data_IF_294924541017
#
_entry.id   IF_294924541017
#
_cell.length_a   1.000
_cell.length_b   1.000
_cell.length_c   1.000
_cell.angle_alpha   90.00
_cell.angle_beta   90.00
_cell.angle_gamma   90.00
#
_symmetry.space_group_name_H-M   'P 1'
#
loop_
_entity.id
_entity.type
_entity.pdbx_description
1 polymer ?
#
# COMPACT_ATOMS: atom_id res chain seq x y z
N UNK A 1 0.15 4.54 -1.71
CA UNK A 1 -0.86 3.32 -1.55
C UNK A 1 -0.18 3.21 -0.40
N UNK A 2 -1.19 2.50 0.43
CA UNK A 2 -0.98 2.34 2.05
C UNK A 2 -1.80 1.13 2.19
N UNK A 3 -0.76 -0.20 2.55
CA UNK A 3 -1.36 -0.84 3.44
C UNK A 3 -1.47 -1.02 5.04
N UNK A 4 -2.77 -1.53 5.11
CA UNK A 4 -3.35 -1.19 6.59
C UNK A 4 -3.96 -3.00 7.19
N UNK A 5 -3.57 -3.34 7.88
CA UNK A 5 -3.50 -4.78 8.38
C UNK A 5 -2.76 -5.61 8.85
N UNK A 6 -2.99 -7.05 9.53
CA UNK A 6 -2.20 -7.82 10.57
C UNK A 6 -2.32 -8.54 8.91
N UNK A 7 -0.03 -8.97 8.71
CA UNK A 7 0.09 -10.34 8.00
C UNK A 7 -0.05 -11.52 8.11
N UNK A 8 -1.55 -11.92 7.84
CA UNK A 8 -2.06 -13.10 8.11
C UNK A 8 -1.19 -13.93 7.69
N UNK A 9 -0.36 -13.96 6.94
CA UNK A 9 0.93 -15.20 6.34
C UNK A 9 1.94 -15.41 7.67
N UNK A 10 1.72 -14.62 8.70
CA UNK A 10 2.89 -14.85 9.33
C UNK A 10 2.44 -15.29 11.13
N UNK A 11 1.10 -15.19 11.37
CA UNK A 11 0.62 -15.34 12.73
C UNK A 11 0.64 -13.82 13.46
N UNK A 12 1.51 -13.34 12.76
CA UNK A 12 1.31 -11.76 14.36
C UNK A 12 -0.30 -11.45 13.79
N UNK A 13 -0.51 -11.04 15.32
CA UNK A 13 -1.73 -10.16 15.52
C UNK A 13 -1.91 -8.56 15.49
N UNK A 14 -0.54 -8.01 15.44
CA UNK A 14 -0.27 -6.44 15.43
C UNK A 14 -0.40 -6.17 13.77
N UNK A 15 -1.85 -5.34 14.40
CA UNK A 15 -2.20 -4.49 12.92
C UNK A 15 -0.99 -3.23 12.54
N UNK A 16 -0.70 -3.51 10.82
CA UNK A 16 0.67 -2.38 10.57
C UNK A 16 0.27 -1.65 9.92
N UNK A 17 0.34 -0.35 9.28
CA UNK A 17 0.56 0.52 8.04
C UNK A 17 1.48 0.81 7.46
N UNK A 18 1.84 0.11 6.35
CA UNK A 18 2.95 0.56 5.28
C UNK A 18 2.54 1.01 4.22
N UNK A 19 2.83 2.53 4.46
CA UNK A 19 2.98 2.66 2.92
C UNK A 19 4.28 3.21 1.87
N UNK A 20 3.62 2.72 0.99
CA UNK A 20 4.50 2.90 -0.40
C UNK A 20 4.31 4.50 -1.23
N UNK A 21 5.17 5.18 -0.97
CA UNK A 21 5.42 6.53 -1.53
C UNK A 21 5.65 6.47 -2.62
N UNK A 22 4.79 6.82 -3.89
CA UNK A 22 4.89 6.64 -5.11
C UNK A 22 6.23 7.70 -5.27
N UNK A 23 7.08 7.58 -6.64
CA UNK A 23 7.94 8.63 -6.91
C UNK A 23 8.57 9.16 -5.98
N UNK A 24 8.76 8.35 -4.67
CA UNK A 24 9.63 9.08 -3.34
C UNK A 24 11.03 8.32 -3.59
N UNK A 25 12.21 9.20 -3.51
CA UNK A 25 13.01 8.08 -2.75
C UNK A 25 13.64 9.18 -1.71
N UNK A 26 14.21 8.95 -0.66
CA UNK A 26 14.42 9.24 0.50
C UNK A 26 14.54 8.13 1.62
N UNK A 27 15.00 8.86 2.61
CA UNK A 27 14.42 8.28 4.56
C UNK A 27 13.59 9.09 5.04
N UNK A 28 13.01 8.80 5.66
CA UNK A 28 11.83 9.03 6.46
C UNK A 28 11.79 8.63 7.88
N UNK A 29 13.09 7.62 8.26
CA UNK A 29 13.26 7.49 10.08
C UNK A 29 13.54 8.29 10.68
N UNK A 30 12.65 8.13 12.01
CA UNK A 30 13.16 9.48 12.86
C UNK A 30 11.59 10.19 12.35
N UNK A 31 11.14 10.51 11.75
CA UNK A 31 10.11 11.68 11.01
C UNK A 31 8.95 11.20 11.51
N UNK A 32 7.85 12.76 11.59
CA UNK A 32 6.73 12.55 12.39
C UNK A 32 6.21 12.47 10.91
N UNK A 33 5.18 11.86 10.47
CA UNK A 33 4.36 12.22 8.81
C UNK A 33 3.20 11.98 9.18
N UNK A 34 2.51 12.18 8.11
CA UNK A 34 0.76 12.78 8.57
C UNK A 34 0.25 11.56 7.05
N UNK A 35 -0.31 10.73 7.36
CA UNK A 35 -1.05 10.05 5.99
C UNK A 35 -2.80 10.12 5.68
N UNK A 36 -3.01 10.65 4.48
CA UNK A 36 -4.63 11.01 4.81
C UNK A 36 -4.83 9.82 3.87
N UNK A 37 -6.41 8.90 3.99
CA UNK A 37 -6.49 8.04 3.09
C UNK A 37 -7.78 8.34 2.34
N UNK A 38 -7.80 8.23 0.85
CA UNK A 38 -8.71 9.12 0.21
C UNK A 38 -9.61 7.83 -0.29
N UNK A 39 -9.10 6.94 -0.85
CA UNK A 39 -10.18 5.29 -1.37
C UNK A 39 -9.41 4.75 -0.68
N UNK A 40 -10.25 3.62 -0.44
CA UNK A 40 -9.87 1.73 -0.48
C UNK A 40 -9.80 1.06 -1.74
N UNK A 41 -8.67 0.23 -2.06
CA UNK A 41 -8.80 -0.23 -3.37
C UNK A 41 -9.30 -1.41 -3.53
N UNK A 42 -9.02 -2.00 -2.65
CA UNK A 42 -9.01 -3.78 -2.45
C UNK A 42 -9.31 -4.23 -0.63
N UNK A 43 -9.75 -5.35 -0.26
CA UNK A 43 -9.33 -5.90 0.25
C UNK A 43 -8.16 -6.65 0.67
N UNK A 44 -7.30 -7.13 2.04
CA UNK A 44 -6.34 -8.16 1.92
C UNK A 44 -6.50 -9.25 1.51
N UNK A 45 -5.28 -9.98 0.87
CA UNK A 45 -5.39 -11.02 0.25
C UNK A 45 -3.78 -11.99 0.29
N UNK A 46 -4.00 -13.24 0.51
CA UNK A 46 -2.56 -14.05 0.30
C UNK A 46 -2.42 -14.09 -1.44
N UNK A 47 -1.25 -14.08 -1.61
CA UNK A 47 -0.40 -14.14 -2.30
C UNK A 47 0.03 -15.58 -2.80
N UNK A 48 0.10 -16.31 -3.88
CA UNK A 48 0.60 -17.69 -3.86
C UNK A 48 2.20 -17.40 -4.26
N UNK A 49 2.83 -16.19 -4.54
CA UNK A 49 4.02 -16.36 -4.75
C UNK A 49 4.98 -14.87 -5.02
N UNK A 50 5.63 -13.99 -4.99
CA UNK A 50 6.40 -13.07 -5.15
C UNK A 50 5.62 -12.24 -6.25
N UNK A 51 6.14 -13.11 -7.63
CA UNK A 51 5.51 -12.34 -8.89
C UNK A 51 4.05 -12.00 -8.53
N UNK A 52 3.12 -12.71 -8.26
CA UNK A 52 1.80 -12.55 -7.97
C UNK A 52 1.66 -10.92 -7.20
N UNK A 53 2.10 -11.10 -6.40
CA UNK A 53 2.07 -9.97 -5.12
C UNK A 53 2.94 -9.00 -6.05
N UNK A 54 3.77 -8.64 -6.65
CA UNK A 54 4.23 -7.34 -7.24
C UNK A 54 3.30 -7.06 -8.72
N UNK A 55 2.72 -8.26 -9.31
CA UNK A 55 1.65 -7.76 -10.38
C UNK A 55 0.50 -7.49 -10.04
N UNK A 56 0.24 -7.53 -8.38
CA UNK A 56 -1.00 -7.04 -7.78
C UNK A 56 -0.40 -5.57 -7.35
N UNK A 57 0.60 -5.40 -7.14
CA UNK A 57 0.88 -3.68 -6.59
C UNK A 57 0.77 -3.03 -7.74
N UNK A 58 1.70 -3.53 -8.97
CA UNK A 58 1.35 -2.80 -9.96
C UNK A 58 0.16 -2.49 -10.69
N UNK A 59 -0.63 -2.98 -10.55
CA UNK A 59 -2.23 -2.94 -10.63
C UNK A 59 -2.84 -1.80 -9.94
N UNK A 60 -2.59 -1.82 -8.61
CA UNK A 60 -2.91 -0.87 -7.25
C UNK A 60 -2.17 0.40 -7.67
N UNK A 61 -0.82 0.67 -8.62
CA UNK A 61 -0.55 1.70 -8.78
C UNK A 61 -0.73 2.59 -9.20
N UNK A 62 -1.64 2.07 -10.38
CA UNK A 62 -2.04 2.43 -12.49
C UNK A 62 -3.45 2.91 -11.60
N UNK A 63 -4.25 2.18 -10.77
CA UNK A 63 -5.18 2.67 -10.48
C UNK A 63 -5.17 3.54 -9.35
N UNK A 64 -4.32 3.72 -8.34
CA UNK A 64 -4.20 5.04 -7.76
C UNK A 64 -3.76 6.31 -8.75
N UNK A 65 -3.05 6.19 -9.32
CA UNK A 65 -2.56 7.13 -10.36
C UNK A 65 -3.97 7.53 -10.75
N UNK A 66 -5.06 6.82 -11.38
CA UNK A 66 -5.63 7.43 -12.42
C UNK A 66 -6.47 8.03 -11.60
N UNK A 67 -7.30 7.50 -9.87
CA UNK A 67 -7.95 8.07 -8.98
C UNK A 67 -7.31 9.78 -8.81
N UNK A 68 -5.81 10.05 -8.95
CA UNK A 68 -5.55 11.08 -8.28
C UNK A 68 -5.53 11.90 -10.04
N UNK A 69 -5.55 11.58 -11.23
CA UNK A 69 -5.79 11.82 -12.37
C UNK A 69 -6.95 12.61 -12.34
N UNK A 70 -8.17 12.23 -11.86
CA UNK A 70 -9.71 12.19 -12.33
C UNK A 70 -9.98 13.30 -11.22
N UNK A 71 -9.38 13.38 -10.17
CA UNK A 71 -9.65 14.46 -9.13
C UNK A 71 -9.30 15.36 -9.45
N UNK A 72 -10.37 16.37 -10.35
CA UNK A 72 -9.95 18.09 -10.44
C UNK A 72 -10.61 18.69 -9.36
#
# INVERSE_FOLDING_TARGET
>A
MIFVGAPETFGETDKRAEAHLLDFKGDLYGQEIELEIYQKHRDSRKFPDAEALRLQMHADEVSAREFFKNKK
#
